data_IF_883762033710
#
_entry.id   IF_883762033710
#
_cell.length_a   1.000
_cell.length_b   1.000
_cell.length_c   1.000
_cell.angle_alpha   90.00
_cell.angle_beta   90.00
_cell.angle_gamma   90.00
#
_symmetry.space_group_name_H-M   'P 1'
#
loop_
_entity.id
_entity.type
_entity.pdbx_description
1 polymer ?
#
# COMPACT_ATOMS: atom_id res chain seq x y z
N UNK A 1 -0.75 -2.49 0.18
CA UNK A 1 -0.22 -2.20 -1.28
C UNK A 1 -1.01 -3.57 -1.94
N UNK A 2 -1.07 -4.66 -2.16
CA UNK A 2 -2.05 -5.64 -2.55
C UNK A 2 -3.17 -5.73 -3.27
N UNK A 3 -4.24 -4.96 -2.48
CA UNK A 3 -5.31 -4.48 -2.62
C UNK A 3 -5.41 -3.18 -3.66
N UNK A 4 -4.31 -2.27 -3.30
CA UNK A 4 -4.56 -1.17 -4.55
C UNK A 4 -3.83 -1.43 -5.68
N UNK A 5 -2.78 -2.53 -5.65
CA UNK A 5 -2.37 -3.41 -6.91
C UNK A 5 -3.53 -3.44 -7.69
N UNK A 6 -3.84 -4.51 -6.89
CA UNK A 6 -4.72 -5.26 -8.23
C UNK A 6 -6.12 -3.92 -8.22
N UNK A 7 -7.10 -3.19 -7.61
CA UNK A 7 -7.75 -2.39 -8.08
C UNK A 7 -7.25 -1.24 -9.08
N UNK A 8 -5.94 -1.31 -9.40
CA UNK A 8 -5.26 0.41 -10.03
C UNK A 8 -4.71 -0.89 -11.63
N UNK A 9 -4.53 -2.04 -11.15
CA UNK A 9 -3.70 -2.35 -12.98
C UNK A 9 -4.09 -3.90 -13.28
N UNK A 10 -5.45 -4.37 -12.46
CA UNK A 10 -6.01 -5.48 -13.11
C UNK A 10 -7.74 -4.86 -13.65
N UNK A 11 -7.41 -4.89 -15.22
CA UNK A 11 -8.78 -4.57 -15.96
C UNK A 11 -10.07 -5.18 -15.87
N UNK A 12 -10.13 -6.43 -15.04
CA UNK A 12 -11.30 -6.85 -13.92
C UNK A 12 -11.87 -6.61 -12.92
N UNK A 13 -10.97 -5.02 -12.31
CA UNK A 13 -11.53 -4.62 -11.35
C UNK A 13 -12.37 -3.07 -11.73
N UNK A 14 -12.80 -3.28 -10.73
CA UNK A 14 -14.08 -2.12 -11.05
C UNK A 14 -13.54 -0.65 -10.55
N UNK A 15 -13.12 0.10 -11.81
CA UNK A 15 -12.13 1.33 -11.77
C UNK A 15 -12.42 2.09 -11.03
N UNK A 16 -14.42 2.63 -10.50
CA UNK A 16 -14.75 3.70 -10.41
C UNK A 16 -14.76 3.79 -8.50
N UNK A 17 -14.76 2.04 -8.17
CA UNK A 17 -14.52 2.12 -6.80
C UNK A 17 -13.22 1.77 -6.39
N UNK A 18 -11.71 2.09 -7.26
CA UNK A 18 -10.69 2.40 -6.81
C UNK A 18 -10.26 3.04 -5.34
N UNK A 19 -10.90 4.22 -5.36
CA UNK A 19 -10.41 5.32 -4.49
C UNK A 19 -11.00 5.27 -3.05
N UNK A 20 -12.50 3.67 -3.39
CA UNK A 20 -12.80 3.84 -1.76
C UNK A 20 -12.41 2.13 -1.34
N UNK A 21 -11.58 1.40 -2.41
CA UNK A 21 -11.46 0.87 -1.87
C UNK A 21 -9.64 0.85 -1.32
N UNK A 22 -8.80 1.58 -1.91
CA UNK A 22 -7.93 2.04 -1.24
C UNK A 22 -8.51 2.93 0.31
N UNK A 23 -9.18 3.61 0.33
CA UNK A 23 -9.58 4.52 1.61
C UNK A 23 -9.60 3.43 2.60
N UNK A 24 -10.48 2.35 2.32
CA UNK A 24 -11.04 1.32 2.88
C UNK A 24 -9.58 0.74 3.66
N UNK A 25 -8.96 0.45 2.51
CA UNK A 25 -7.49 -0.83 3.18
C UNK A 25 -7.03 0.28 3.89
N UNK A 26 -6.72 1.55 4.18
CA UNK A 26 -5.67 2.86 4.80
C UNK A 26 -7.07 2.63 5.80
N UNK A 27 -7.50 3.07 6.30
CA UNK A 27 -8.72 3.02 7.54
C UNK A 27 -8.59 1.62 8.24
N UNK A 28 -8.80 0.48 7.93
CA UNK A 28 -8.55 -0.81 8.48
C UNK A 28 -7.21 -0.74 9.18
N UNK A 29 -6.31 -0.34 8.44
CA UNK A 29 -4.81 -0.54 8.75
C UNK A 29 -4.72 0.24 9.92
N UNK A 30 -5.34 2.07 9.63
CA UNK A 30 -5.12 2.94 10.87
C UNK A 30 -5.92 2.20 11.96
N UNK A 31 -6.61 2.26 12.00
CA UNK A 31 -7.21 0.86 13.21
C UNK A 31 -6.49 0.15 14.03
N UNK A 32 -5.79 -0.92 12.74
CA UNK A 32 -4.90 -1.94 13.91
C UNK A 32 -3.94 -1.37 13.98
N UNK A 33 -3.17 -0.76 13.04
CA UNK A 33 -1.19 -0.71 13.33
C UNK A 33 -1.49 0.87 13.63
N UNK A 34 -2.62 1.72 14.05
CA UNK A 34 -2.51 2.77 14.44
C UNK A 34 -1.32 2.96 16.38
N UNK A 35 -2.16 2.51 17.21
CA UNK A 35 -1.88 2.26 18.24
C UNK A 35 -0.23 1.53 18.36
N UNK A 36 0.44 0.71 17.48
CA UNK A 36 1.34 0.04 17.44
C UNK A 36 2.67 1.22 16.92
N UNK A 37 1.73 2.07 15.86
CA UNK A 37 3.23 2.29 14.83
C UNK A 37 2.82 3.94 14.65
N UNK A 38 1.60 4.31 14.53
CA UNK A 38 0.95 4.96 13.94
C UNK A 38 0.50 5.29 12.73
N UNK A 39 0.55 4.24 12.59
CA UNK A 39 -0.07 3.63 10.69
C UNK A 39 0.48 4.40 9.70
N UNK A 40 2.33 4.67 9.90
CA UNK A 40 2.74 5.45 8.10
C UNK A 40 1.86 5.05 7.35
N UNK A 41 3.14 3.96 7.10
CA UNK A 41 3.01 2.90 5.66
C UNK A 41 3.29 3.87 4.67
N UNK A 42 3.87 4.81 4.59
CA UNK A 42 4.32 5.80 3.63
C UNK A 42 5.31 6.54 4.00
N UNK A 43 6.84 6.39 3.17
CA UNK A 43 7.75 7.25 4.06
C UNK A 43 7.56 8.75 3.87
N UNK A 44 7.29 9.07 2.99
CA UNK A 44 6.78 10.51 2.54
C UNK A 44 6.19 10.70 3.88
N UNK A 45 4.69 10.30 4.40
CA UNK A 45 4.20 10.98 5.44
C UNK A 45 4.43 10.26 6.67
N UNK A 46 6.09 9.80 7.24
CA UNK A 46 7.08 10.17 8.10
C UNK A 46 8.01 10.92 7.82
N UNK A 47 9.07 10.63 7.04
CA UNK A 47 9.66 11.58 6.74
C UNK A 47 9.56 13.44 6.97
N UNK A 48 7.92 14.25 6.60
CA UNK A 48 8.22 15.14 7.03
C UNK A 48 7.68 16.14 8.04
N UNK A 49 6.91 14.87 9.25
CA UNK A 49 6.70 15.38 10.62
C UNK A 49 8.59 15.08 11.14
N UNK A 50 8.89 14.13 10.73
CA UNK A 50 10.46 13.87 11.43
C UNK A 50 11.40 14.95 11.00
N UNK A 51 11.44 15.60 9.98
CA UNK A 51 12.09 17.02 9.59
C UNK A 51 11.63 17.94 10.23
N UNK A 52 10.74 18.16 10.63
CA UNK A 52 9.92 19.24 11.38
C UNK A 52 9.99 19.45 12.72
N UNK A 53 9.77 18.35 13.31
CA UNK A 53 10.20 17.71 14.80
C UNK A 53 11.72 18.07 15.11
N UNK A 54 12.48 17.58 14.21
CA UNK A 54 13.78 16.67 14.16
C UNK A 54 14.35 15.84 14.90
N UNK A 55 13.23 14.61 14.61
CA UNK A 55 13.21 13.47 15.50
C UNK A 55 13.28 12.64 14.26
N UNK A 56 14.07 11.61 14.29
CA UNK A 56 14.66 10.47 13.47
C UNK A 56 14.57 9.41 14.01
N UNK A 57 14.12 9.16 14.95
CA UNK A 57 14.08 7.86 16.01
C UNK A 57 13.44 7.12 15.15
N UNK A 58 14.19 5.65 15.10
CA UNK A 58 13.15 4.96 14.10
C UNK A 58 12.52 4.57 12.65
N UNK A 59 13.37 6.04 12.01
CA UNK A 59 12.75 6.71 10.70
C UNK A 59 12.64 5.61 9.40
N UNK A 60 13.99 4.67 10.08
CA UNK A 60 14.56 3.64 8.69
C UNK A 60 13.25 2.78 8.62
N UNK A 61 12.83 2.00 9.87
CA UNK A 61 11.81 1.31 9.67
C UNK A 61 10.60 1.64 8.76
N UNK A 62 10.19 2.93 8.88
CA UNK A 62 9.10 3.46 7.98
C UNK A 62 9.74 3.70 6.54
N UNK A 63 10.81 3.60 5.87
CA UNK A 63 11.36 3.97 4.95
C UNK A 63 11.77 1.88 4.11
N UNK A 64 11.96 1.53 4.97
CA UNK A 64 12.36 -0.34 4.58
C UNK A 64 11.63 -1.27 4.58
N UNK A 65 10.16 -1.21 6.01
CA UNK A 65 8.96 -1.97 5.93
C UNK A 65 7.85 -1.56 4.53
N UNK A 66 7.33 -0.41 4.27
CA UNK A 66 6.70 -0.27 3.03
C UNK A 66 7.15 -0.45 1.96
N UNK A 67 8.77 -0.59 1.79
CA UNK A 67 9.22 -0.79 0.79
C UNK A 67 9.28 -2.66 0.09
N UNK A 68 9.69 -3.27 1.39
CA UNK A 68 9.83 -4.69 1.41
C UNK A 68 8.24 -4.93 1.22
N UNK A 69 6.74 -4.31 1.66
CA UNK A 69 5.72 -4.69 1.45
C UNK A 69 4.99 -4.43 0.91
N UNK A 70 5.63 -3.25 -0.48
CA UNK A 70 5.40 -3.20 -1.67
C UNK A 70 6.07 -4.32 -2.68
N UNK A 71 7.03 -4.32 -2.54
CA UNK A 71 7.79 -5.51 -3.43
C UNK A 71 7.23 -6.70 -3.40
N UNK A 72 7.25 -7.21 -1.95
CA UNK A 72 6.43 -8.57 -1.74
C UNK A 72 5.12 -8.35 -2.63
N UNK A 73 4.04 -7.51 -1.90
CA UNK A 73 2.59 -6.82 -2.47
C UNK A 73 2.49 -7.12 -4.21
N UNK A 74 3.49 -6.84 -4.57
CA UNK A 74 3.50 -7.11 -6.39
C UNK A 74 3.79 -8.21 -6.55
N UNK A 75 4.95 -8.72 -6.63
CA UNK A 75 5.05 -10.08 -6.42
C UNK A 75 3.81 -11.29 -6.39
N UNK A 76 3.52 -11.07 -5.05
CA UNK A 76 2.41 -11.93 -4.67
C UNK A 76 1.37 -11.53 -5.62
N UNK A 77 0.54 -10.52 -6.16
CA UNK A 77 -0.26 -10.04 -7.09
C UNK A 77 0.40 -10.53 -8.42
N UNK A 78 1.31 -10.60 -8.59
CA UNK A 78 1.35 -10.72 -10.14
C UNK A 78 1.80 -13.17 -10.29
N UNK A 79 1.84 -13.04 -9.19
CA UNK A 79 1.39 -14.46 -9.31
C UNK A 79 -0.17 -14.81 -9.25
N UNK A 80 -0.61 -13.92 -8.33
CA UNK A 80 -2.23 -14.56 -8.21
C UNK A 80 -3.22 -14.23 -9.67
N UNK A 81 -2.37 -13.05 -10.52
CA UNK A 81 -3.14 -12.73 -11.64
C UNK A 81 -3.27 -13.54 -12.37
N UNK A 82 -4.38 -14.25 -12.94
CA UNK A 82 -4.21 -15.24 -13.88
C UNK A 82 -3.92 -14.40 -15.52
N UNK A 83 -3.32 -14.98 -16.28
CA UNK A 83 -3.27 -14.61 -17.86
C UNK A 83 -5.10 -14.04 -18.24
N UNK A 84 -5.18 -13.07 -18.97
CA UNK A 84 -6.47 -13.19 -19.73
C UNK A 84 -6.51 -13.71 -20.71
N UNK A 85 -7.89 -14.33 -20.69
CA UNK A 85 -7.92 -15.52 -21.87
C UNK A 85 -7.45 -14.77 -23.20
N UNK A 86 -7.08 -15.05 -23.71
CA UNK A 86 -5.78 -14.92 -25.45
C UNK A 86 -7.15 -14.10 -26.55
N UNK A 87 -8.81 -14.44 -26.03
CA UNK A 87 -9.77 -14.06 -27.17
C UNK A 87 -10.51 -13.49 -26.55
N UNK A 88 -9.70 -11.72 -26.83
CA UNK A 88 -10.27 -11.02 -25.48
C UNK A 88 -9.87 -9.71 -26.50
N UNK A 89 -9.07 -9.55 -27.82
CA UNK A 89 -8.53 -8.69 -28.61
C UNK A 89 -9.60 -8.45 -30.08
#
# INVERSE_FOLDING_TARGET
MLAIYGVATDSRAINELSGVTVGATVLVNVLLAGPITGASMNPARSIGPALVSMEFDCLWIYIVAPILGTTTATVIYSLVRLPLPENRL
#
